data_IF_236067819955
#
_entry.id   IF_236067819955
#
_cell.length_a   1.000
_cell.length_b   1.000
_cell.length_c   1.000
_cell.angle_alpha   90.00
_cell.angle_beta   90.00
_cell.angle_gamma   90.00
#
_symmetry.space_group_name_H-M   'P 1'
#
loop_
_entity.id
_entity.type
_entity.pdbx_description
1 polymer ?
#
# COMPACT_ATOMS: atom_id res chain seq x y z
N UNK A 1 -14.17 28.52 9.08
CA UNK A 1 -14.59 27.36 8.48
C UNK A 1 -13.47 26.68 7.43
N UNK A 2 -12.65 27.08 7.96
CA UNK A 2 -11.10 26.45 6.66
C UNK A 2 -10.68 25.25 7.85
N UNK A 3 -10.52 25.60 9.39
CA UNK A 3 -9.79 24.11 9.98
C UNK A 3 -11.09 22.89 10.24
N UNK A 4 -11.97 23.28 10.03
CA UNK A 4 -12.65 21.96 9.86
C UNK A 4 -12.91 20.71 8.27
N UNK A 5 -12.72 21.81 7.63
CA UNK A 5 -12.59 21.28 6.34
C UNK A 5 -10.81 20.87 5.85
N UNK A 6 -10.13 21.54 6.37
CA UNK A 6 -8.49 21.05 6.71
C UNK A 6 -8.57 19.69 7.39
N UNK A 7 -9.17 19.46 8.22
CA UNK A 7 -9.08 18.23 8.98
C UNK A 7 -9.57 16.92 8.38
N UNK A 8 -10.81 17.24 7.54
CA UNK A 8 -11.16 16.40 6.40
C UNK A 8 -10.31 15.66 5.60
N UNK A 9 -9.35 16.46 4.80
CA UNK A 9 -8.51 16.32 4.37
C UNK A 9 -7.21 14.94 4.75
N UNK A 10 -7.18 15.05 6.03
CA UNK A 10 -6.02 14.10 6.25
C UNK A 10 -6.68 13.21 6.73
N UNK A 11 -7.85 13.36 7.96
CA UNK A 11 -8.40 12.36 8.02
C UNK A 11 -9.09 11.55 6.55
N UNK A 12 -9.28 12.03 5.75
CA UNK A 12 -9.56 11.22 4.82
C UNK A 12 -8.12 9.83 4.02
N UNK A 13 -7.02 10.67 4.26
CA UNK A 13 -5.99 10.08 4.04
C UNK A 13 -5.70 8.92 5.37
N UNK A 14 -5.93 9.08 6.38
CA UNK A 14 -6.02 8.58 7.17
C UNK A 14 -6.84 7.17 7.24
N UNK A 15 -7.87 7.45 6.95
CA UNK A 15 -9.00 6.36 6.44
C UNK A 15 -8.37 5.44 5.44
N UNK A 16 -8.07 5.95 4.08
CA UNK A 16 -7.36 5.19 3.34
C UNK A 16 -5.83 4.46 3.55
N UNK A 17 -5.18 5.21 4.36
CA UNK A 17 -4.24 4.15 5.34
C UNK A 17 -4.56 2.81 5.60
N UNK A 18 -5.81 2.96 6.40
CA UNK A 18 -6.40 2.03 7.30
C UNK A 18 -6.76 0.94 6.37
N UNK A 19 -7.53 1.47 5.35
CA UNK A 19 -7.79 0.52 4.10
C UNK A 19 -6.34 -0.74 3.63
N UNK A 20 -5.70 0.32 3.22
CA UNK A 20 -4.47 -0.83 2.73
C UNK A 20 -3.96 -1.29 4.01
N UNK A 21 -3.73 -0.88 4.79
CA UNK A 21 -3.75 -1.87 6.35
C UNK A 21 -4.12 -2.87 6.76
N UNK A 22 -5.72 -3.35 6.22
CA UNK A 22 -6.39 -4.01 6.63
C UNK A 22 -6.23 -4.58 5.46
N UNK A 23 -6.33 -4.14 4.44
CA UNK A 23 -5.57 -4.90 2.90
C UNK A 23 -4.59 -6.35 3.17
N UNK A 24 -3.51 -5.18 3.71
CA UNK A 24 -2.67 -6.22 3.88
C UNK A 24 -2.49 -7.35 4.77
N UNK A 25 -2.80 -7.08 5.84
CA UNK A 25 -3.22 -8.21 6.94
C UNK A 25 -4.57 -8.63 6.48
N UNK A 26 -5.30 -8.97 5.51
CA UNK A 26 -6.01 -9.91 5.41
C UNK A 26 -5.71 -10.58 4.22
N UNK A 27 -4.56 -9.79 3.36
CA UNK A 27 -3.67 -10.77 2.55
C UNK A 27 -3.14 -11.85 3.46
N UNK A 28 -2.20 -11.47 4.48
CA UNK A 28 -1.69 -12.12 5.58
C UNK A 28 -2.35 -13.65 5.40
N UNK A 29 -3.46 -12.94 6.41
CA UNK A 29 -4.43 -14.11 6.97
C UNK A 29 -4.92 -14.81 5.80
N UNK A 30 -4.87 -14.63 4.89
CA UNK A 30 -5.53 -15.51 3.35
C UNK A 30 -4.78 -16.15 3.21
N UNK A 31 -3.19 -15.77 3.03
CA UNK A 31 -1.97 -17.02 2.42
C UNK A 31 -1.55 -17.57 4.16
N UNK A 32 -1.78 -17.40 4.86
CA UNK A 32 -1.69 -18.35 6.17
C UNK A 32 -2.57 -19.53 6.40
N UNK A 33 -3.59 -19.26 6.58
CA UNK A 33 -5.03 -20.03 6.00
C UNK A 33 -5.16 -20.85 4.67
N UNK A 34 -4.57 -20.69 3.95
CA UNK A 34 -4.75 -21.20 2.84
C UNK A 34 -5.20 -21.63 2.30
N UNK A 35 -6.67 -21.85 1.46
CA UNK A 35 -7.56 -22.76 0.75
C UNK A 35 -7.60 -22.27 -0.61
N UNK A 36 -7.23 -23.31 -1.85
CA UNK A 36 -7.94 -22.44 -2.92
C UNK A 36 -9.27 -22.66 -3.39
N UNK A 37 -9.95 -23.51 -2.66
CA UNK A 37 -11.52 -23.40 -2.53
C UNK A 37 -12.00 -22.03 -2.56
N UNK A 38 -11.86 -21.69 -1.01
CA UNK A 38 -12.19 -20.69 -0.47
C UNK A 38 -12.09 -18.99 -1.23
N UNK A 39 -10.51 -19.47 -1.90
CA UNK A 39 -9.96 -17.79 -2.84
C UNK A 39 -10.76 -17.58 -3.55
N UNK A 40 -12.23 -16.89 -4.24
CA UNK A 40 -12.91 -17.13 -4.65
C UNK A 40 -13.72 -15.99 -3.33
N UNK A 41 -13.68 -16.30 -2.84
CA UNK A 41 -14.60 -15.75 -1.64
C UNK A 41 -13.77 -14.37 -0.89
N UNK A 42 -12.58 -15.12 -0.80
CA UNK A 42 -11.86 -13.89 -0.23
C UNK A 42 -11.39 -13.31 -1.38
N UNK A 43 -11.15 -13.41 -2.41
CA UNK A 43 -11.38 -12.09 -3.95
C UNK A 43 -12.47 -11.22 -3.44
N UNK A 44 -13.87 -11.51 -2.99
CA UNK A 44 -14.56 -11.17 -2.87
C UNK A 44 -14.55 -10.03 -1.69
N UNK A 45 -13.74 -10.61 -0.53
CA UNK A 45 -13.59 -9.79 0.81
C UNK A 45 -12.55 -8.70 0.58
N UNK A 46 -11.68 -9.05 -0.30
CA UNK A 46 -10.38 -8.45 -0.33
C UNK A 46 -10.95 -6.92 -1.29
N UNK A 47 -11.76 -7.33 -2.05
CA UNK A 47 -12.99 -5.89 -3.09
C UNK A 47 -13.41 -5.53 -2.18
N UNK A 48 -13.97 -5.74 -1.06
CA UNK A 48 -14.96 -4.87 -0.31
C UNK A 48 -13.98 -3.58 0.01
N UNK A 49 -12.44 -4.36 0.49
CA UNK A 49 -11.64 -3.36 0.88
C UNK A 49 -11.34 -2.57 0.22
N UNK A 50 -10.58 -2.95 -0.84
CA UNK A 50 -10.20 -2.17 -1.94
C UNK A 50 -11.48 -0.98 -2.22
N UNK A 51 -12.53 -1.51 -2.43
CA UNK A 51 -13.88 -0.25 -2.92
C UNK A 51 -14.02 0.57 -1.48
N UNK A 52 -13.80 0.03 -0.41
CA UNK A 52 -13.65 1.30 0.63
C UNK A 52 -12.70 2.08 0.22
N UNK A 53 -11.75 2.24 0.27
CA UNK A 53 -10.69 3.11 -0.41
C UNK A 53 -10.76 3.78 -1.38
N UNK A 54 -11.11 3.42 -2.71
CA UNK A 54 -11.94 4.25 -3.84
C UNK A 54 -12.82 5.49 -3.00
N UNK A 55 -14.04 4.36 -2.43
CA UNK A 55 -14.82 5.52 -2.29
C UNK A 55 -14.05 6.97 -1.79
N UNK A 56 -13.92 6.67 -0.73
CA UNK A 56 -12.28 7.88 0.16
C UNK A 56 -11.58 8.88 -0.90
N UNK A 57 -11.10 7.82 -2.37
CA UNK A 57 -10.38 8.85 -3.12
C UNK A 57 -11.66 9.36 -3.64
N UNK A 58 -12.98 9.16 -4.23
CA UNK A 58 -13.87 9.55 -4.52
C UNK A 58 -14.52 10.84 -3.72
N UNK A 59 -14.44 10.28 -3.06
CA UNK A 59 -15.14 11.60 -1.53
C UNK A 59 -14.36 13.06 -1.59
N UNK A 60 -12.78 12.67 -1.93
CA UNK A 60 -11.66 13.43 -1.84
C UNK A 60 -11.60 14.36 -3.06
N UNK A 61 -11.39 13.76 -3.93
CA UNK A 61 -11.72 14.59 -5.24
C UNK A 61 -13.73 15.22 -5.68
N UNK A 62 -14.33 15.12 -5.20
CA UNK A 62 -15.57 15.52 -4.97
C UNK A 62 -15.29 16.80 -4.24
N UNK A 63 -14.73 16.72 -3.31
CA UNK A 63 -14.70 17.84 -1.75
C UNK A 63 -13.91 18.61 -2.60
N UNK A 64 -12.92 18.28 -3.29
CA UNK A 64 -11.80 19.40 -3.65
C UNK A 64 -12.53 19.91 -5.33
N UNK A 65 -12.76 19.52 -5.69
CA UNK A 65 -13.91 20.66 -6.94
C UNK A 65 -14.69 21.58 -6.22
N UNK A 66 -15.15 21.66 -5.27
CA UNK A 66 -16.28 22.61 -4.77
C UNK A 66 -15.33 23.26 -3.62
N UNK A 67 -13.80 23.11 -3.15
CA UNK A 67 -12.75 23.93 -2.58
C UNK A 67 -12.74 25.06 -2.81
N UNK A 68 -13.09 25.96 -2.26
CA UNK A 68 -12.34 27.37 -2.76
C UNK A 68 -10.66 27.43 -2.08
N UNK A 69 -10.69 26.80 -1.09
CA UNK A 69 -9.50 27.18 -0.40
C UNK A 69 -8.96 25.64 -0.04
N UNK A 70 -7.77 25.54 -0.04
CA UNK A 70 -7.23 24.07 0.52
C UNK A 70 -6.01 24.00 1.58
N UNK A 71 -5.49 23.30 2.56
CA UNK A 71 -4.63 23.56 3.25
C UNK A 71 -3.36 23.34 2.74
N UNK A 72 -3.36 22.26 1.57
CA UNK A 72 -1.74 22.63 0.92
C UNK A 72 -2.53 22.28 -0.70
N UNK A 73 -1.55 22.69 -1.83
CA UNK A 73 -1.41 22.52 -2.99
C UNK A 73 -2.40 21.53 -3.31
N UNK A 74 -3.82 22.00 -4.15
CA UNK A 74 -4.60 20.55 -4.82
C UNK A 74 -4.27 19.49 -5.48
N UNK A 75 -2.82 19.53 -6.56
CA UNK A 75 -2.06 18.68 -6.59
C UNK A 75 -1.67 17.61 -6.26
N UNK A 76 -0.82 18.04 -5.00
CA UNK A 76 -0.56 17.02 -3.91
C UNK A 76 -1.67 16.38 -3.05
N UNK A 77 -2.56 17.19 -3.24
CA UNK A 77 -4.16 16.34 -2.25
C UNK A 77 -4.31 15.19 -3.15
N UNK A 78 -4.60 15.42 -4.31
CA UNK A 78 -5.24 14.50 -5.36
C UNK A 78 -3.86 13.33 -5.81
N UNK A 79 -2.95 13.52 -5.88
CA UNK A 79 -1.26 12.64 -6.02
C UNK A 79 -1.69 11.73 -4.64
N UNK A 80 -1.59 12.38 -3.45
CA UNK A 80 -1.47 11.82 -2.10
C UNK A 80 -2.83 10.52 -2.49
N UNK A 81 -3.78 11.02 -2.71
CA UNK A 81 -5.18 9.98 -2.50
C UNK A 81 -4.78 8.97 -3.50
N UNK A 82 -4.81 9.06 -4.71
CA UNK A 82 -4.33 8.50 -5.90
C UNK A 82 -2.79 7.67 -5.45
N UNK A 83 -2.28 7.76 -5.06
CA UNK A 83 -1.61 6.55 -4.51
C UNK A 83 -1.40 5.90 -3.42
N UNK A 84 -2.26 6.32 -2.10
CA UNK A 84 -3.05 5.66 -1.24
C UNK A 84 -4.13 4.37 -1.95
N UNK A 85 -4.89 5.07 -2.84
CA UNK A 85 -5.74 3.94 -3.59
C UNK A 85 -4.96 3.10 -4.68
N UNK A 86 -3.36 3.31 -5.46
CA UNK A 86 -3.24 2.23 -5.60
C UNK A 86 -2.43 1.58 -4.98
N UNK A 87 -2.33 1.71 -3.55
CA UNK A 87 -1.36 0.85 -2.45
C UNK A 87 -2.30 -0.36 -2.62
N UNK A 88 -3.55 0.69 -1.99
CA UNK A 88 -4.62 -0.98 -1.83
C UNK A 88 -4.97 -1.79 -3.18
N UNK A 89 -4.99 -1.22 -4.39
CA UNK A 89 -5.34 -1.89 -5.66
C UNK A 89 -4.18 -2.63 -5.50
N UNK A 90 -3.04 -2.28 -5.72
CA UNK A 90 -1.67 -3.15 -5.70
C UNK A 90 -1.50 -4.63 -4.69
N UNK A 91 -1.90 -4.29 -3.82
CA UNK A 91 -2.73 -5.61 -2.52
C UNK A 91 -3.54 -6.43 -2.76
N UNK A 92 -4.89 -6.07 -3.69
CA UNK A 92 -5.84 -6.50 -4.24
C UNK A 92 -4.82 -7.41 -5.43
N UNK A 93 -4.22 -7.06 -6.06
CA UNK A 93 -3.81 -7.50 -7.75
C UNK A 93 -2.90 -9.17 -7.09
N UNK A 94 -2.35 -8.54 -5.86
CA UNK A 94 -1.56 -9.87 -5.50
C UNK A 94 -2.46 -10.94 -5.25
N UNK A 95 -3.78 -10.79 -4.74
CA UNK A 95 -4.61 -11.72 -4.24
C UNK A 95 -5.08 -12.21 -5.86
N UNK A 96 -5.14 -11.55 -6.65
CA UNK A 96 -5.92 -12.10 -7.93
C UNK A 96 -5.21 -12.82 -8.46
N UNK A 97 -3.80 -12.42 -8.88
CA UNK A 97 -2.36 -13.40 -9.22
C UNK A 97 -3.00 -15.03 -8.69
N UNK A 98 -2.84 -14.88 -7.59
CA UNK A 98 -2.97 -15.89 -6.87
C UNK A 98 -4.55 -16.80 -7.07
N UNK A 99 -5.78 -16.71 -7.11
CA UNK A 99 -6.66 -16.85 -7.52
C UNK A 99 -6.05 -17.04 -9.06
N UNK A 100 -6.33 -16.72 -10.02
CA UNK A 100 -6.40 -16.57 -11.57
C UNK A 100 -5.18 -17.86 -12.10
N UNK A 101 -3.86 -17.55 -11.18
CA UNK A 101 -3.02 -18.90 -11.70
C UNK A 101 -3.24 -20.30 -10.97
N UNK A 102 -4.28 -20.25 -10.30
CA UNK A 102 -4.73 -21.42 -9.28
C UNK A 102 -3.64 -22.05 -8.79
N UNK A 103 -3.07 -21.03 -7.92
CA UNK A 103 -1.93 -21.51 -6.93
C UNK A 103 -2.39 -22.36 -5.96
N UNK A 104 -1.67 -23.88 -5.61
CA UNK A 104 -2.05 -24.88 -4.66
C UNK A 104 -1.37 -24.75 -3.51
N UNK A 105 -0.24 -23.88 -3.33
CA UNK A 105 0.22 -24.03 -2.24
C UNK A 105 1.19 -22.38 -2.21
N UNK A 106 1.36 -22.08 -0.78
CA UNK A 106 2.03 -20.57 -1.17
C UNK A 106 3.48 -20.87 -0.65
N UNK A 107 4.64 -20.16 -1.56
CA UNK A 107 5.46 -20.49 -0.69
C UNK A 107 5.83 -19.72 0.64
N UNK A 108 6.66 -20.25 1.14
CA UNK A 108 7.88 -19.72 2.11
C UNK A 108 7.94 -18.33 2.69
N UNK A 109 8.97 -18.18 1.15
CA UNK A 109 9.42 -16.44 1.30
C UNK A 109 8.10 -15.54 0.45
N UNK A 110 7.06 -15.62 0.38
CA UNK A 110 6.01 -14.40 -0.07
C UNK A 110 5.33 -14.26 1.10
N UNK A 111 5.39 -14.94 2.51
CA UNK A 111 4.86 -14.62 4.03
C UNK A 111 5.98 -13.22 4.07
N UNK A 112 7.30 -13.57 4.10
CA UNK A 112 8.45 -12.67 4.17
C UNK A 112 8.12 -11.08 3.77
N UNK A 113 7.68 -11.14 2.65
CA UNK A 113 7.68 -9.98 1.65
C UNK A 113 6.49 -9.11 2.20
N UNK A 114 5.24 -10.33 2.81
CA UNK A 114 4.21 -9.85 2.63
C UNK A 114 4.02 -8.64 4.54
N UNK A 115 4.92 -9.89 5.27
CA UNK A 115 5.38 -9.26 6.55
C UNK A 115 6.23 -7.94 6.55
N UNK A 116 7.13 -7.64 5.47
CA UNK A 116 7.36 -6.17 5.29
C UNK A 116 6.74 -5.26 4.90
N UNK A 117 5.95 -5.92 3.86
CA UNK A 117 4.33 -5.00 3.41
C UNK A 117 3.57 -4.29 4.88
N UNK A 118 3.24 -5.33 5.36
CA UNK A 118 2.61 -4.86 6.58
C UNK A 118 3.29 -3.70 7.14
N UNK A 119 4.45 -4.00 7.72
CA UNK A 119 5.10 -2.72 8.13
C UNK A 119 5.26 -1.24 7.53
N UNK A 120 5.27 -1.71 6.51
CA UNK A 120 5.12 -0.56 5.21
C UNK A 120 4.14 0.32 6.01
N UNK A 121 3.15 -0.46 5.69
CA UNK A 121 1.31 -0.18 5.69
C UNK A 121 1.14 0.76 7.48
N UNK A 122 2.14 0.17 8.37
CA UNK A 122 1.77 0.75 9.45
C UNK A 122 2.52 1.90 9.41
N UNK A 123 3.77 2.23 9.08
CA UNK A 123 4.12 3.63 8.96
C UNK A 123 3.63 4.24 7.89
N UNK A 124 2.75 4.24 7.34
CA UNK A 124 2.16 4.72 6.41
C UNK A 124 0.58 5.33 7.15
N UNK A 125 0.30 4.28 8.20
CA UNK A 125 -0.46 4.93 8.71
C UNK A 125 0.04 6.20 9.56
N UNK A 126 0.91 5.88 10.54
CA UNK A 126 1.80 6.80 11.39
C UNK A 126 2.03 8.17 10.48
N UNK A 127 2.78 7.97 9.17
CA UNK A 127 2.95 9.55 8.08
C UNK A 127 1.70 10.12 8.33
N UNK A 128 0.61 9.54 7.79
CA UNK A 128 -0.91 9.75 7.64
C UNK A 128 -1.17 11.00 9.44
N UNK A 129 -1.02 9.96 10.50
CA UNK A 129 -1.29 10.59 11.58
C UNK A 129 -0.55 11.61 11.85
N UNK A 130 0.94 11.77 11.74
CA UNK A 130 1.71 12.71 11.72
C UNK A 130 1.42 14.41 10.83
N UNK A 131 0.86 13.95 9.52
CA UNK A 131 0.93 14.70 8.29
C UNK A 131 0.67 16.10 9.02
N UNK A 132 -0.66 15.91 9.33
CA UNK A 132 -2.05 17.42 9.71
C UNK A 132 -0.73 18.49 10.42
N UNK A 133 0.25 17.95 11.24
CA UNK A 133 1.49 18.58 12.02
C UNK A 133 2.83 18.74 11.12
N UNK A 134 2.55 18.49 10.11
CA UNK A 134 3.91 18.63 8.89
C UNK A 134 5.04 20.39 9.40
N UNK A 135 4.10 21.42 9.68
CA UNK A 135 4.93 22.46 9.66
C UNK A 135 5.53 22.15 11.54
N UNK A 136 5.50 21.48 12.47
CA UNK A 136 6.39 20.96 13.60
C UNK A 136 6.75 19.86 13.73
N UNK A 137 6.36 19.05 12.92
CA UNK A 137 6.41 17.80 13.49
C UNK A 137 8.47 17.58 13.76
N UNK A 138 8.76 16.49 14.14
CA UNK A 138 9.75 16.04 13.81
C UNK A 138 9.60 14.35 13.80
N UNK A 139 8.52 14.13 14.21
CA UNK A 139 8.08 12.26 13.89
C UNK A 139 7.98 12.34 12.45
N UNK A 140 7.63 13.09 11.39
CA UNK A 140 7.47 12.72 9.96
C UNK A 140 8.96 11.89 9.43
N UNK A 141 9.32 13.11 9.62
CA UNK A 141 10.99 12.58 9.08
C UNK A 141 11.23 11.42 9.28
N UNK A 142 11.59 11.17 10.55
CA UNK A 142 11.43 9.56 10.98
C UNK A 142 11.10 8.07 9.97
N UNK A 143 9.41 8.71 10.03
CA UNK A 143 8.77 7.84 9.42
C UNK A 143 9.11 7.62 7.98
N UNK A 144 9.09 9.01 7.33
CA UNK A 144 9.71 8.64 5.61
C UNK A 144 10.89 8.10 6.03
N UNK A 145 12.04 8.16 7.09
CA UNK A 145 13.28 7.19 6.54
C UNK A 145 12.94 6.14 6.95
N UNK A 146 11.50 5.59 7.69
CA UNK A 146 11.58 4.34 8.34
C UNK A 146 10.99 3.56 6.66
N UNK A 147 10.01 4.41 6.17
CA UNK A 147 9.47 3.94 5.23
C UNK A 147 10.63 3.58 4.19
N UNK A 148 11.38 3.96 3.84
CA UNK A 148 12.70 3.96 2.68
C UNK A 148 13.47 2.81 3.06
N UNK A 149 13.68 2.65 4.62
CA UNK A 149 14.78 1.17 4.50
C UNK A 149 13.60 0.06 4.59
N UNK A 150 12.57 0.17 4.56
CA UNK A 150 11.61 -1.26 4.58
C UNK A 150 11.13 -1.20 2.86
N UNK A 151 11.24 -0.24 2.43
CA UNK A 151 11.52 -0.48 0.40
C UNK A 151 12.94 -1.24 0.85
N UNK A 152 14.04 -0.76 1.06
CA UNK A 152 15.46 -1.08 0.89
C UNK A 152 15.19 -2.73 1.40
N UNK A 153 14.50 -3.18 2.49
CA UNK A 153 14.55 -4.15 2.73
C UNK A 153 13.93 -5.38 1.90
N UNK A 154 12.27 -4.82 1.51
CA UNK A 154 11.42 -5.51 0.42
C UNK A 154 12.14 -5.86 -0.94
N UNK A 155 13.32 -4.65 -1.62
CA UNK A 155 14.01 -5.17 -2.41
C UNK A 155 14.91 -5.92 -2.52
N UNK A 156 15.85 -6.44 -1.17
CA UNK A 156 16.40 -7.06 -1.27
C UNK A 156 16.15 -8.10 -0.73
N UNK A 157 14.44 -8.67 -0.16
CA UNK A 157 14.19 -10.04 -0.10
C UNK A 157 13.66 -10.09 -1.54
N UNK A 158 13.37 -9.05 -2.25
CA UNK A 158 12.67 -9.50 -3.72
C UNK A 158 13.79 -10.41 -4.78
N UNK A 159 14.89 -9.59 -4.49
CA UNK A 159 16.60 -10.30 -5.37
C UNK A 159 16.30 -11.35 -4.82
N UNK A 160 16.26 -11.90 -3.70
CA UNK A 160 16.37 -13.07 -2.34
C UNK A 160 15.61 -14.18 -3.29
N UNK A 161 13.96 -13.80 -2.84
CA UNK A 161 13.31 -14.55 -4.07
C UNK A 161 13.26 -15.04 -5.14
N UNK A 162 13.74 -14.01 -5.81
CA UNK A 162 14.12 -14.02 -7.26
C UNK A 162 15.16 -15.18 -7.57
N UNK A 163 16.53 -15.30 -6.58
CA UNK A 163 17.49 -16.10 -6.70
C UNK A 163 17.24 -17.35 -6.63
N UNK A 164 15.85 -17.43 -5.13
CA UNK A 164 16.09 -18.85 -5.01
C UNK A 164 14.68 -19.23 -5.84
N UNK A 165 14.21 -18.44 -6.56
CA UNK A 165 13.00 -19.10 -7.84
C UNK A 165 13.26 -19.68 -9.27
N UNK A 166 14.50 -19.09 -9.23
CA UNK A 166 15.45 -19.08 -10.52
C UNK A 166 16.57 -20.20 -10.54
N UNK A 167 16.27 -21.17 -9.26
CA UNK A 167 16.91 -22.53 -9.18
C UNK A 167 16.84 -23.76 -10.02
N UNK A 168 17.91 -24.60 -9.36
CA UNK A 168 17.72 -25.77 -10.96
C UNK A 168 16.63 -26.74 -10.66
N UNK A 169 16.01 -27.37 -11.79
CA UNK A 169 14.71 -27.97 -12.28
C UNK A 169 13.69 -27.92 -11.85
N UNK A 170 13.34 -25.98 -11.49
CA UNK A 170 12.01 -25.86 -11.38
C UNK A 170 11.21 -25.69 -12.99
N UNK A 171 10.38 -25.86 -13.00
CA UNK A 171 8.87 -25.73 -13.71
C UNK A 171 9.42 -24.14 -14.03
N UNK A 172 9.17 -23.84 -15.82
CA UNK A 172 9.46 -22.70 -16.38
C UNK A 172 7.64 -21.81 -15.86
N UNK A 173 6.54 -22.40 -16.09
CA UNK A 173 5.58 -21.82 -15.54
C UNK A 173 5.12 -21.62 -13.81
N UNK A 174 5.89 -22.62 -13.58
CA UNK A 174 5.79 -22.12 -11.63
C UNK A 174 7.01 -20.69 -11.88
N UNK A 175 8.24 -20.70 -12.53
CA UNK A 175 8.97 -19.72 -12.26
C UNK A 175 8.18 -18.13 -13.07
N UNK A 176 7.40 -18.51 -13.64
CA UNK A 176 6.88 -17.32 -14.55
C UNK A 176 5.32 -16.59 -13.17
N UNK A 177 4.68 -17.46 -12.40
CA UNK A 177 3.68 -17.23 -11.92
C UNK A 177 3.96 -16.70 -10.83
N UNK A 178 5.20 -16.97 -9.52
CA UNK A 178 5.50 -16.22 -8.84
C UNK A 178 6.54 -15.11 -8.83
N UNK A 179 6.79 -15.19 -10.30
CA UNK A 179 8.02 -13.72 -10.35
C UNK A 179 6.76 -12.69 -10.87
N UNK A 180 5.42 -13.01 -11.03
CA UNK A 180 4.64 -12.45 -11.01
C UNK A 180 3.86 -11.72 -9.82
N UNK A 181 3.85 -12.50 -8.72
CA UNK A 181 3.22 -12.24 -7.48
C UNK A 181 4.14 -11.51 -6.71
N UNK A 182 5.40 -11.94 -6.55
CA UNK A 182 6.81 -11.48 -5.93
C UNK A 182 6.67 -9.88 -6.58
N UNK A 183 6.67 -9.44 -8.20
CA UNK A 183 6.68 -8.16 -8.18
C UNK A 183 5.40 -7.16 -7.85
N UNK A 184 4.44 -8.01 -7.91
CA UNK A 184 3.67 -7.32 -7.03
C UNK A 184 3.55 -6.93 -5.86
N UNK A 185 4.25 -7.99 -4.78
CA UNK A 185 4.75 -7.37 -3.31
C UNK A 185 5.71 -6.56 -3.40
N UNK A 186 6.66 -6.61 -4.14
CA UNK A 186 7.49 -5.36 -4.12
C UNK A 186 7.17 -4.10 -4.64
N UNK A 187 6.07 -4.23 -6.11
CA UNK A 187 5.50 -2.69 -6.41
C UNK A 187 4.65 -2.16 -5.26
N UNK A 188 4.18 -2.96 -3.95
CA UNK A 188 3.49 -2.39 -3.09
C UNK A 188 4.12 -1.56 -1.95
N UNK A 189 5.32 -2.38 -1.46
CA UNK A 189 6.52 -1.37 -1.35
C UNK A 189 7.05 0.03 -1.73
N UNK A 190 7.74 -0.17 -3.11
CA UNK A 190 7.70 1.03 -3.49
C UNK A 190 6.77 1.91 -3.82
N UNK A 191 5.10 1.70 -4.04
CA UNK A 191 4.14 2.38 -3.71
C UNK A 191 4.12 3.41 -2.42
N UNK A 192 4.15 2.51 -1.26
CA UNK A 192 4.42 3.30 0.39
C UNK A 192 5.66 4.18 0.16
N UNK A 193 7.12 4.11 -0.52
CA UNK A 193 7.81 5.19 -0.65
C UNK A 193 7.39 6.25 -1.50
N UNK A 194 7.25 6.02 -2.49
CA UNK A 194 6.14 7.38 -3.38
C UNK A 194 5.08 7.76 -2.44
N UNK A 195 4.71 7.45 -1.73
CA UNK A 195 3.39 8.16 -0.62
C UNK A 195 4.50 8.78 0.28
N UNK A 196 5.73 8.26 0.61
CA UNK A 196 6.45 9.09 1.50
C UNK A 196 7.41 10.09 1.07
N UNK A 197 7.67 10.06 -0.52
CA UNK A 197 8.17 10.85 -1.12
C UNK A 197 7.27 12.23 -1.87
N UNK A 198 6.39 11.78 -2.17
CA UNK A 198 5.29 13.19 -2.03
C UNK A 198 5.11 13.74 -0.85
N UNK A 199 4.79 13.13 0.25
CA UNK A 199 4.88 14.09 1.54
C UNK A 199 5.63 14.71 1.88
N UNK A 200 7.01 14.18 1.68
CA UNK A 200 8.23 14.99 1.96
C UNK A 200 8.62 16.17 1.15
N UNK A 201 8.01 15.87 0.03
CA UNK A 201 7.88 16.95 -1.09
C UNK A 201 7.32 18.19 -0.91
N UNK A 202 6.15 17.89 0.11
CA UNK A 202 4.68 18.47 0.32
C UNK A 202 5.13 19.47 1.52
N UNK A 203 6.43 18.86 2.14
CA UNK A 203 6.34 19.64 3.81
C UNK A 203 7.54 20.34 3.41
N UNK A 204 8.37 20.21 1.94
CA UNK A 204 9.50 21.19 1.68
C UNK A 204 8.73 22.63 0.86
N UNK A 205 8.03 22.13 0.53
CA UNK A 205 7.19 23.31 -0.67
C UNK A 205 6.93 24.30 0.59
N UNK A 206 6.12 23.74 1.66
CA UNK A 206 5.59 24.36 2.30
C UNK A 206 6.17 24.75 3.91
N UNK A 207 7.22 24.72 3.82
CA UNK A 207 8.47 25.23 4.90
C UNK A 207 8.76 26.80 5.12
#
# INVERSE_FOLDING_TARGET
MSKKQDSFYFQNFMDCADCSRRAAYFLRDTLEHFDATALKEKLDEMHKIEHAGDSKKHELINTLVKAFITPIDREDLVQISQNMDDLTDKIEDVLIRIYYNHISDIREDAFQMVDVLIRCCEEICLLMEEFPHFKHSKKLHECIVRINSLEEESDELFISCMYRLHGTNIDPLHILVWREIYLYLEKCADTCEHIADIVESVVMKNR
#
